data_IF_391389114977
#
_entry.id   IF_391389114977
#
_cell.length_a   1.000
_cell.length_b   1.000
_cell.length_c   1.000
_cell.angle_alpha   90.00
_cell.angle_beta   90.00
_cell.angle_gamma   90.00
#
_symmetry.space_group_name_H-M   'P 1'
#
loop_
_entity.id
_entity.type
_entity.pdbx_description
1 polymer ?
#
# COMPACT_ATOMS: atom_id res chain seq x y z
N UNK A 1 5.97 -55.11 -11.36
CA UNK A 1 6.60 -53.75 -12.20
C UNK A 1 5.37 -52.48 -11.86
N UNK A 2 5.54 -51.85 -10.78
CA UNK A 2 4.83 -50.86 -10.56
C UNK A 2 4.02 -49.59 -11.34
N UNK A 3 3.05 -49.25 -11.83
CA UNK A 3 2.34 -48.27 -12.15
C UNK A 3 2.94 -46.96 -11.95
N UNK A 4 3.18 -46.01 -13.08
CA UNK A 4 3.86 -44.10 -12.03
C UNK A 4 2.75 -43.59 -11.46
N UNK A 5 3.70 -43.13 -10.38
CA UNK A 5 2.97 -42.77 -9.28
C UNK A 5 2.18 -41.39 -9.66
N UNK A 6 0.83 -41.06 -9.59
CA UNK A 6 0.77 -39.44 -10.02
C UNK A 6 1.41 -38.22 -9.86
N UNK A 7 0.90 -37.53 -10.30
CA UNK A 7 1.14 -35.98 -10.41
C UNK A 7 2.02 -35.23 -9.00
N UNK A 8 2.66 -34.79 -8.75
CA UNK A 8 2.47 -33.75 -8.02
C UNK A 8 1.12 -32.48 -8.05
N UNK A 9 0.03 -32.42 -7.28
CA UNK A 9 -0.48 -31.44 -7.23
C UNK A 9 0.42 -30.05 -7.14
N UNK A 10 -0.11 -29.10 -8.05
CA UNK A 10 0.31 -27.92 -8.16
C UNK A 10 -0.68 -27.33 -7.07
N UNK A 11 0.60 -26.86 -5.78
CA UNK A 11 -0.04 -26.23 -4.52
C UNK A 11 -1.03 -25.13 -5.10
N UNK A 12 -1.98 -25.29 -4.31
CA UNK A 12 -3.18 -24.76 -4.32
C UNK A 12 -2.93 -23.34 -3.77
N UNK A 13 -3.34 -22.45 -4.86
CA UNK A 13 -3.20 -21.09 -4.66
C UNK A 13 -3.75 -20.69 -3.02
N UNK A 14 -2.62 -20.14 -2.44
CA UNK A 14 -3.04 -19.94 -1.34
C UNK A 14 -4.66 -18.72 -1.41
N UNK A 15 -5.39 -19.15 -0.10
CA UNK A 15 -6.31 -18.18 0.11
C UNK A 15 -6.38 -16.72 -0.04
N UNK A 16 -6.59 -16.43 -1.08
CA UNK A 16 -6.71 -14.55 -1.22
C UNK A 16 -7.89 -13.91 0.22
N UNK A 17 -7.35 -13.74 1.03
CA UNK A 17 -8.16 -12.21 1.52
C UNK A 17 -8.39 -11.43 0.33
N UNK A 18 -9.63 -11.10 -0.21
CA UNK A 18 -9.63 -9.93 -1.30
C UNK A 18 -10.49 -8.76 -0.97
N UNK A 19 -10.10 -7.61 -1.43
CA UNK A 19 -10.49 -6.27 -0.96
C UNK A 19 -12.19 -6.35 -0.98
N UNK A 20 -13.21 -5.81 -0.36
CA UNK A 20 -14.63 -5.81 -0.37
C UNK A 20 -14.68 -4.82 -1.32
N UNK A 21 -15.80 -4.74 -2.36
CA UNK A 21 -16.11 -3.89 -3.37
C UNK A 21 -15.06 -3.41 -4.39
N UNK A 22 -15.38 -2.74 -5.51
CA UNK A 22 -14.59 -2.50 -6.50
C UNK A 22 -13.71 -0.93 -6.38
N UNK A 23 -13.88 0.07 -5.69
CA UNK A 23 -13.43 1.25 -5.12
C UNK A 23 -14.28 2.32 -5.97
N UNK A 24 -15.26 1.72 -7.13
CA UNK A 24 -15.62 3.34 -7.80
C UNK A 24 -16.40 4.14 -6.78
N UNK A 25 -16.61 4.52 -5.88
CA UNK A 25 -16.79 5.30 -4.55
C UNK A 25 -15.81 6.50 -4.06
N UNK A 26 -14.30 6.00 -4.48
CA UNK A 26 -13.15 7.00 -4.53
C UNK A 26 -12.57 7.52 -5.42
N UNK A 27 -12.93 6.73 -6.78
CA UNK A 27 -12.74 7.02 -8.20
C UNK A 27 -13.43 7.40 -8.99
N UNK A 28 -13.11 8.28 -10.01
CA UNK A 28 -13.94 8.82 -11.01
C UNK A 28 -12.79 8.04 -12.49
N UNK A 29 -13.26 7.53 -13.27
CA UNK A 29 -12.59 6.87 -14.47
C UNK A 29 -11.75 8.17 -15.58
N UNK A 30 -10.73 7.82 -15.77
CA UNK A 30 -9.73 8.73 -16.46
C UNK A 30 -8.91 8.02 -17.38
N UNK A 31 -8.75 8.18 -18.64
CA UNK A 31 -7.17 7.80 -19.37
C UNK A 31 -6.07 8.14 -19.07
N UNK A 32 -5.15 6.93 -18.85
CA UNK A 32 -3.69 7.19 -18.30
C UNK A 32 -2.94 8.72 -18.96
N UNK A 33 -2.29 9.51 -18.51
CA UNK A 33 -1.54 10.44 -18.43
C UNK A 33 0.21 9.61 -19.28
N UNK A 34 0.67 10.63 -19.70
CA UNK A 34 1.92 9.71 -20.23
C UNK A 34 2.79 9.67 -19.33
N UNK A 35 3.67 8.17 -18.76
CA UNK A 35 4.04 8.24 -18.35
C UNK A 35 5.46 9.70 -17.55
N UNK A 36 5.30 9.88 -16.23
CA UNK A 36 6.27 11.30 -15.76
C UNK A 36 6.77 10.49 -14.80
N UNK A 37 8.08 11.04 -14.64
CA UNK A 37 8.97 10.69 -13.18
C UNK A 37 7.94 11.31 -11.93
N UNK A 38 8.37 10.81 -11.16
CA UNK A 38 7.56 10.99 -10.25
C UNK A 38 8.33 12.29 -9.51
N UNK A 39 7.80 13.28 -8.64
CA UNK A 39 8.68 14.14 -7.89
C UNK A 39 8.62 13.53 -6.40
N UNK A 40 9.05 13.35 -5.89
CA UNK A 40 8.74 12.86 -4.42
C UNK A 40 8.41 14.12 -3.29
N UNK A 41 7.53 14.27 -2.26
CA UNK A 41 7.16 15.27 -1.93
C UNK A 41 8.29 15.50 -0.77
N UNK A 42 8.19 17.05 -0.58
CA UNK A 42 9.65 17.83 0.43
C UNK A 42 9.82 17.25 1.45
N UNK A 43 10.70 17.27 2.02
CA UNK A 43 11.41 17.41 3.26
C UNK A 43 10.56 18.67 4.22
N UNK A 44 10.04 18.09 5.35
CA UNK A 44 8.74 18.74 6.09
C UNK A 44 7.48 18.69 5.87
N UNK A 45 7.33 17.92 4.87
CA UNK A 45 5.36 17.78 4.23
C UNK A 45 4.84 17.35 5.48
N UNK A 46 4.00 16.76 5.54
CA UNK A 46 2.60 16.00 6.65
C UNK A 46 1.91 15.97 5.46
N UNK A 47 1.41 15.19 5.96
CA UNK A 47 0.06 13.88 5.43
C UNK A 47 -0.72 13.41 6.44
N UNK A 48 -1.85 13.82 6.47
CA UNK A 48 -2.97 13.19 8.23
C UNK A 48 -3.82 12.75 7.44
N UNK A 49 -4.13 11.32 7.52
CA UNK A 49 -4.86 10.10 6.94
C UNK A 49 -6.21 9.61 8.08
N UNK A 50 -7.31 10.24 6.88
CA UNK A 50 -8.59 9.59 8.17
C UNK A 50 -9.10 7.97 7.48
N UNK A 51 -9.27 7.67 8.46
CA UNK A 51 -9.26 6.13 8.09
C UNK A 51 -11.28 5.95 8.01
N UNK A 52 -11.80 5.81 6.95
CA UNK A 52 -13.21 5.20 6.46
C UNK A 52 -13.71 3.64 6.12
N UNK A 53 -14.57 3.74 6.28
CA UNK A 53 -15.30 2.39 6.22
C UNK A 53 -14.93 1.78 3.88
N UNK A 54 -15.47 0.87 3.55
CA UNK A 54 -15.39 0.38 2.40
C UNK A 54 -16.51 1.24 1.64
N UNK A 55 -17.40 1.92 1.98
CA UNK A 55 -18.33 2.86 1.51
C UNK A 55 -17.69 4.18 1.57
N UNK A 56 -16.62 4.70 2.22
CA UNK A 56 -15.84 5.95 1.77
C UNK A 56 -16.62 7.18 3.49
N UNK A 57 -16.94 6.17 3.86
CA UNK A 57 -17.78 7.07 5.39
C UNK A 57 -16.68 7.64 6.23
N UNK A 58 -16.23 8.58 6.78
CA UNK A 58 -14.84 8.40 7.93
C UNK A 58 -15.38 7.81 8.61
N UNK A 59 -14.56 6.83 9.44
CA UNK A 59 -14.87 6.13 10.65
C UNK A 59 -14.25 7.32 11.52
N UNK A 60 -14.75 8.13 12.36
CA UNK A 60 -14.51 9.19 13.70
C UNK A 60 -13.31 8.17 14.55
N UNK A 61 -12.12 9.11 14.98
CA UNK A 61 -11.32 8.93 16.25
C UNK A 61 -10.07 8.07 16.07
N UNK A 62 -9.58 7.71 14.42
CA UNK A 62 -7.99 7.00 14.71
C UNK A 62 -7.79 7.82 13.02
N UNK A 63 -6.53 8.39 13.29
CA UNK A 63 -5.90 9.20 12.29
C UNK A 63 -4.41 8.60 11.96
N UNK A 64 -4.09 8.49 11.23
CA UNK A 64 -2.59 8.31 10.60
C UNK A 64 -1.82 9.20 10.27
N UNK A 65 -0.75 10.17 10.59
CA UNK A 65 0.00 11.18 10.72
C UNK A 65 1.58 10.61 9.98
N UNK A 66 1.85 11.11 8.43
CA UNK A 66 3.38 10.80 8.49
C UNK A 66 3.85 12.28 7.95
N UNK A 67 4.99 12.74 8.09
CA UNK A 67 6.01 13.32 7.96
C UNK A 67 7.51 13.46 7.39
N UNK A 68 6.92 13.46 6.31
CA UNK A 68 8.77 13.26 5.72
C UNK A 68 9.82 14.28 6.39
N UNK A 69 10.70 13.25 6.45
CA UNK A 69 11.90 13.65 7.37
C UNK A 69 13.31 14.23 6.20
N UNK A 70 13.62 12.67 5.24
CA UNK A 70 14.42 13.11 4.45
C UNK A 70 13.98 12.92 3.50
N UNK A 71 14.49 13.59 2.34
CA UNK A 71 14.44 12.69 0.57
C UNK A 71 15.73 12.99 -0.20
N UNK A 72 16.22 11.47 -0.71
CA UNK A 72 17.51 11.48 -1.31
C UNK A 72 16.95 10.77 -2.33
N UNK A 73 17.34 11.63 -3.96
CA UNK A 73 16.75 11.06 -5.30
C UNK A 73 15.00 10.89 -5.11
N UNK A 74 14.84 9.56 -5.23
CA UNK A 74 13.55 9.24 -5.27
C UNK A 74 13.51 8.19 -3.74
N UNK A 75 14.22 8.17 -2.81
CA UNK A 75 14.29 7.47 -1.64
C UNK A 75 13.86 8.98 -0.42
N UNK A 76 12.81 8.53 0.03
CA UNK A 76 11.92 9.19 1.39
C UNK A 76 11.80 8.21 2.23
N UNK A 77 12.38 9.13 3.37
CA UNK A 77 11.80 8.44 4.56
C UNK A 77 11.31 9.55 5.33
N UNK A 78 10.17 8.82 6.29
CA UNK A 78 9.28 9.44 7.08
C UNK A 78 9.23 8.84 8.20
N UNK A 79 8.32 9.84 9.06
CA UNK A 79 7.70 9.38 10.38
C UNK A 79 6.21 9.38 10.06
N UNK A 80 5.94 7.87 10.77
CA UNK A 80 4.87 7.45 10.75
C UNK A 80 3.90 7.25 12.57
N UNK A 81 2.92 7.77 12.82
CA UNK A 81 2.46 7.84 14.27
C UNK A 81 0.77 7.26 13.92
N UNK A 82 -0.10 6.56 15.04
CA UNK A 82 -1.55 6.85 14.63
C UNK A 82 -1.61 7.51 15.86
N UNK A 83 -2.97 8.33 15.90
CA UNK A 83 -3.17 9.58 16.84
C UNK A 83 -5.00 9.06 16.90
N UNK A 84 -5.13 8.73 17.99
CA UNK A 84 -6.09 8.05 18.91
C UNK A 84 -7.40 9.48 18.83
N UNK A 85 -8.64 8.76 19.40
CA UNK A 85 -9.59 9.85 19.37
C UNK A 85 -9.56 11.02 20.74
N UNK A 86 -8.71 10.55 21.77
CA UNK A 86 -8.57 10.96 22.52
C UNK A 86 -7.14 11.82 22.47
N UNK A 87 -6.62 12.18 21.13
CA UNK A 87 -5.76 12.86 20.91
C UNK A 87 -4.01 12.35 21.49
N UNK A 88 -4.07 11.27 22.08
CA UNK A 88 -2.63 10.82 22.30
C UNK A 88 -2.25 10.37 21.03
N UNK A 89 -1.00 10.40 20.80
CA UNK A 89 -0.41 9.89 19.62
C UNK A 89 1.03 8.70 20.00
N UNK A 90 0.73 7.72 18.99
CA UNK A 90 1.99 6.61 19.17
C UNK A 90 3.47 7.29 19.08
N UNK A 91 4.31 7.34 19.68
CA UNK A 91 5.90 7.75 19.56
C UNK A 91 5.80 7.19 17.35
N UNK A 92 6.36 8.25 16.45
CA UNK A 92 6.93 8.23 15.18
C UNK A 92 7.64 7.00 15.03
N UNK A 93 7.37 5.94 13.96
CA UNK A 93 8.03 4.76 13.71
C UNK A 93 8.36 5.62 12.38
N UNK A 94 10.00 5.41 12.31
CA UNK A 94 10.96 5.47 10.86
C UNK A 94 10.25 4.66 9.82
N UNK A 95 10.16 5.08 8.93
CA UNK A 95 9.73 4.39 7.67
C UNK A 95 10.53 4.68 6.56
N UNK A 96 11.02 4.18 5.71
CA UNK A 96 11.91 4.35 4.38
C UNK A 96 11.19 3.37 2.98
N UNK A 97 11.03 4.41 2.35
CA UNK A 97 10.54 3.75 0.73
C UNK A 97 11.08 4.38 -0.55
N UNK A 98 11.27 4.35 -1.47
CA UNK A 98 11.27 4.71 -2.71
C UNK A 98 10.13 5.27 -3.53
N UNK A 99 10.20 6.65 -3.73
CA UNK A 99 9.19 7.38 -4.76
C UNK A 99 8.91 6.66 -5.77
N UNK A 100 7.78 6.35 -6.82
CA UNK A 100 7.18 5.46 -7.80
C UNK A 100 7.76 4.07 -7.60
N UNK A 101 8.14 3.57 -6.26
CA UNK A 101 8.14 2.13 -5.95
C UNK A 101 7.10 2.24 -4.96
N UNK A 102 5.81 1.91 -5.50
CA UNK A 102 4.76 2.08 -4.70
C UNK A 102 5.27 2.33 -2.85
N UNK A 103 4.43 3.17 -2.07
CA UNK A 103 5.11 3.69 -0.76
C UNK A 103 4.21 2.49 0.48
N UNK A 104 4.92 1.44 0.65
CA UNK A 104 4.05 0.66 1.45
C UNK A 104 4.59 0.37 2.68
N UNK A 105 3.83 1.03 3.80
CA UNK A 105 3.63 1.13 5.05
C UNK A 105 2.39 1.03 5.15
N UNK A 106 1.76 0.18 6.52
CA UNK A 106 0.34 0.55 7.01
C UNK A 106 0.67 0.63 8.55
N UNK A 107 -0.38 0.28 9.50
CA UNK A 107 -0.18 0.76 10.95
C UNK A 107 0.48 -0.27 11.64
N UNK A 108 0.66 -1.31 10.67
CA UNK A 108 1.33 -2.48 11.73
C UNK A 108 2.55 -3.57 10.58
N UNK A 109 2.56 -2.79 9.68
CA UNK A 109 3.63 -3.02 8.61
C UNK A 109 4.58 -1.86 7.65
N UNK A 110 5.59 -2.52 7.57
CA UNK A 110 6.39 -1.56 5.83
C UNK A 110 6.70 -2.58 5.05
N UNK A 111 7.21 -2.13 4.06
CA UNK A 111 7.41 -3.07 2.72
C UNK A 111 8.77 -2.16 2.65
N UNK A 112 9.97 -2.55 2.58
CA UNK A 112 10.92 -2.02 1.69
C UNK A 112 11.62 -3.16 0.28
N UNK A 113 11.84 -2.39 -0.81
CA UNK A 113 11.83 -3.00 -1.74
C UNK A 113 13.62 -3.27 -1.62
N UNK A 114 13.56 -5.12 -2.14
CA UNK A 114 15.41 -5.21 -1.61
C UNK A 114 15.92 -5.07 -2.56
N UNK A 115 15.94 -5.09 -4.54
CA UNK A 115 16.44 -4.70 -4.81
C UNK A 115 16.68 -3.62 -5.94
N UNK A 116 17.34 -3.30 -6.61
CA UNK A 116 17.10 -2.32 -7.93
C UNK A 116 16.42 -2.80 -8.70
N UNK A 117 14.81 -3.13 -9.42
CA UNK A 117 14.27 -3.23 -10.17
C UNK A 117 13.35 -2.28 -10.31
N UNK A 118 12.63 -3.01 -11.47
CA UNK A 118 11.90 -1.90 -12.97
C UNK A 118 11.08 -0.89 -11.84
N UNK A 119 10.88 -0.01 -11.87
CA UNK A 119 9.96 0.89 -11.38
C UNK A 119 8.30 0.63 -11.72
N UNK A 120 7.14 0.10 -10.90
CA UNK A 120 5.96 -0.55 -11.12
C UNK A 120 5.51 0.49 -11.80
N UNK A 121 5.53 1.82 -12.33
CA UNK A 121 5.45 2.99 -13.02
C UNK A 121 5.34 2.59 -13.97
N UNK A 122 6.00 1.99 -14.62
CA UNK A 122 5.79 1.05 -16.31
C UNK A 122 5.10 0.26 -16.68
N UNK A 123 4.65 -0.68 -16.15
CA UNK A 123 3.27 -1.36 -15.80
C UNK A 123 2.58 -0.22 -17.22
N UNK A 124 1.88 -1.77 -17.84
CA UNK A 124 0.84 -1.39 -18.79
C UNK A 124 -0.19 -1.61 -17.92
N UNK A 125 -1.49 -0.73 -18.10
CA UNK A 125 -2.64 -1.29 -17.68
C UNK A 125 -3.06 -2.76 -17.95
N UNK A 126 -3.15 -3.28 -16.57
CA UNK A 126 -3.58 -5.26 -16.28
C UNK A 126 -2.36 -5.75 -16.10
N UNK A 127 -1.02 -5.50 -16.49
CA UNK A 127 0.02 -6.01 -16.16
C UNK A 127 0.55 -6.59 -14.83
N UNK A 128 0.66 -7.35 -13.75
CA UNK A 128 1.36 -7.67 -13.09
C UNK A 128 2.73 -8.28 -13.25
N UNK A 129 3.69 -7.71 -12.30
CA UNK A 129 5.35 -8.37 -11.95
C UNK A 129 5.28 -8.38 -10.35
N UNK A 130 5.99 -9.27 -10.30
CA UNK A 130 6.29 -9.57 -8.83
C UNK A 130 7.53 -9.07 -8.35
N UNK A 131 7.46 -8.37 -7.02
CA UNK A 131 8.91 -7.46 -6.99
C UNK A 131 9.56 -8.02 -5.42
N UNK A 132 10.53 -8.23 -5.05
CA UNK A 132 11.39 -9.26 -4.21
C UNK A 132 11.22 -8.00 -3.01
N UNK A 133 11.38 -8.05 -1.77
CA UNK A 133 10.70 -6.79 -0.76
C UNK A 133 11.24 -7.62 0.89
N UNK A 134 11.69 -6.63 1.50
CA UNK A 134 11.83 -7.10 2.92
C UNK A 134 10.56 -6.40 3.73
N UNK A 135 9.71 -7.89 4.01
CA UNK A 135 8.39 -6.98 4.97
C UNK A 135 8.54 -7.18 6.13
N UNK A 136 8.47 -5.88 7.08
CA UNK A 136 8.66 -5.93 8.28
C UNK A 136 6.52 -5.46 9.04
N UNK A 137 6.61 -6.64 10.13
CA UNK A 137 5.76 -6.11 10.69
C UNK A 137 6.10 -5.71 11.97
N UNK A 138 5.24 -4.74 12.52
CA UNK A 138 5.56 -4.31 13.84
C UNK A 138 4.39 -4.79 15.07
N UNK A 139 4.50 -6.29 15.60
CA UNK A 139 3.13 -5.96 16.71
C UNK A 139 4.13 -6.18 18.14
N UNK A 140 2.83 -7.17 18.59
CA UNK A 140 2.97 -7.16 20.36
C UNK A 140 3.95 -7.98 20.39
N UNK A 141 4.86 -8.80 19.80
CA UNK A 141 5.69 -9.50 19.98
C UNK A 141 7.35 -8.94 18.99
N UNK A 142 7.44 -7.51 19.12
CA UNK A 142 8.32 -7.19 18.55
C UNK A 142 8.57 -7.14 16.87
N UNK A 143 9.15 -6.35 16.65
CA UNK A 143 9.62 -5.85 14.64
C UNK A 143 10.32 -7.53 14.00
N UNK A 144 9.26 -8.08 13.20
CA UNK A 144 9.83 -8.98 12.04
C UNK A 144 9.98 -8.55 11.56
N UNK A 145 11.43 -8.80 10.53
CA UNK A 145 11.34 -8.98 9.44
C UNK A 145 11.50 -9.85 8.61
N UNK A 146 10.95 -10.13 7.32
CA UNK A 146 11.35 -11.26 6.36
C UNK A 146 11.43 -10.74 4.93
N UNK A 147 12.49 -11.50 4.29
CA UNK A 147 12.19 -11.35 2.52
C UNK A 147 11.55 -12.42 2.17
N UNK A 148 10.92 -11.84 1.63
CA UNK A 148 9.12 -12.60 0.72
C UNK A 148 9.19 -11.49 -0.69
N UNK A 149 7.99 -11.77 -1.77
CA UNK A 149 8.05 -11.06 -2.74
C UNK A 149 6.40 -10.70 -2.64
N UNK A 150 6.07 -9.25 -3.55
CA UNK A 150 5.00 -9.14 -3.70
C UNK A 150 4.51 -8.75 -5.60
N UNK A 151 3.36 -9.15 -5.22
CA UNK A 151 2.81 -9.19 -6.46
C UNK A 151 1.94 -7.81 -6.91
N UNK A 152 2.18 -6.75 -7.55
CA UNK A 152 1.68 -5.43 -8.25
C UNK A 152 1.10 -5.52 -9.63
N UNK A 153 -0.04 -5.60 -9.58
CA UNK A 153 -0.65 -5.07 -10.40
C UNK A 153 -1.30 -4.01 -10.84
N UNK A 154 -0.68 -2.93 -11.79
CA UNK A 154 -1.48 -2.07 -12.21
C UNK A 154 -2.35 -2.30 -12.94
N UNK A 155 -3.68 -1.70 -11.98
CA UNK A 155 -5.13 -1.48 -12.40
C UNK A 155 -5.23 -0.08 -13.76
N UNK A 156 -5.44 1.04 -13.61
CA UNK A 156 -5.77 2.15 -14.53
C UNK A 156 -5.29 3.15 -13.81
N UNK A 157 -4.97 4.39 -14.62
CA UNK A 157 -5.49 5.47 -13.99
C UNK A 157 -7.08 6.37 -13.89
N UNK A 158 -6.96 7.40 -12.74
CA UNK A 158 -8.27 7.36 -12.46
C UNK A 158 -7.90 9.03 -11.98
N UNK A 159 -8.86 9.71 -11.51
CA UNK A 159 -9.22 10.55 -10.42
C UNK A 159 -10.07 10.55 -9.11
N UNK A 160 -8.92 11.00 -7.94
CA UNK A 160 -9.70 11.11 -6.58
C UNK A 160 -11.36 11.68 -7.06
N UNK A 161 -12.33 11.26 -6.57
CA UNK A 161 -13.35 11.68 -6.70
C UNK A 161 -14.08 13.27 -5.82
N UNK A 162 -14.67 13.28 -6.04
CA UNK A 162 -15.11 15.05 -5.16
C UNK A 162 -15.59 14.48 -3.69
N UNK A 163 -15.10 15.55 -3.21
CA UNK A 163 -15.78 15.09 -1.70
C UNK A 163 -14.66 14.36 -0.25
N UNK A 164 -13.14 14.02 -1.15
CA UNK A 164 -12.57 13.78 -0.26
C UNK A 164 -11.38 14.99 -0.24
N UNK A 165 -12.07 16.13 0.76
CA UNK A 165 -10.95 17.57 1.05
C UNK A 165 -9.96 17.58 0.08
N UNK A 166 -8.48 17.67 1.01
CA UNK A 166 -7.34 17.86 -0.09
C UNK A 166 -6.99 17.59 -1.57
N UNK A 167 -7.36 16.22 -1.35
CA UNK A 167 -7.35 15.40 -2.47
C UNK A 167 -8.03 15.44 -3.53
N UNK A 168 -9.35 16.15 -3.13
CA UNK A 168 -10.38 16.04 -4.46
C UNK A 168 -9.75 16.36 -5.83
N UNK A 169 -10.05 15.39 -6.76
CA UNK A 169 -9.95 15.68 -8.38
C UNK A 169 -8.28 15.54 -8.55
N UNK A 170 -7.51 15.16 -6.96
CA UNK A 170 -6.02 14.56 -7.97
C UNK A 170 -6.07 13.69 -8.68
N UNK A 171 -4.79 13.56 -10.05
CA UNK A 171 -4.67 12.12 -10.81
C UNK A 171 -3.66 11.28 -10.00
N UNK A 172 -4.22 10.40 -10.17
CA UNK A 172 -4.13 8.92 -9.53
C UNK A 172 -3.59 7.55 -10.62
N UNK A 173 -2.58 6.96 -10.33
CA UNK A 173 -2.19 5.57 -10.56
C UNK A 173 -2.72 4.65 -9.75
N UNK A 174 -3.41 3.95 -9.93
CA UNK A 174 -4.28 2.92 -8.84
C UNK A 174 -3.28 1.25 -9.18
N UNK A 175 -2.67 0.82 -8.38
CA UNK A 175 -2.41 -0.26 -8.19
C UNK A 175 -2.81 -1.11 -7.09
N UNK A 176 -3.23 -2.51 -7.61
CA UNK A 176 -3.58 -3.65 -6.83
C UNK A 176 -2.59 -4.47 -6.62
N UNK A 177 -2.18 -4.75 -5.28
CA UNK A 177 -1.12 -5.73 -4.60
C UNK A 177 -1.96 -7.23 -4.04
N UNK A 178 -0.54 -7.91 -3.77
CA UNK A 178 -1.18 -9.26 -3.26
C UNK A 178 0.07 -9.24 -2.54
N UNK A 179 0.11 -9.48 -0.82
CA UNK A 179 1.16 -9.87 -0.33
C UNK A 179 0.60 -11.10 -0.13
N UNK A 180 1.64 -12.45 -0.03
CA UNK A 180 1.30 -13.52 1.12
C UNK A 180 1.77 -13.40 1.90
N UNK A 181 1.05 -14.14 3.13
CA UNK A 181 0.46 -14.59 4.53
C UNK A 181 2.49 -14.29 4.90
N UNK A 182 2.91 -13.67 6.18
CA UNK A 182 3.75 -13.54 7.02
C UNK A 182 3.37 -14.26 8.59
N UNK A 183 4.02 -15.92 7.95
CA UNK A 183 3.84 -16.31 9.41
C UNK A 183 4.48 -15.91 10.49
N UNK A 184 3.66 -16.09 11.67
CA UNK A 184 4.20 -16.24 12.87
C UNK A 184 4.48 -17.47 13.44
N UNK A 185 5.91 -18.25 13.58
CA UNK A 185 5.59 -19.55 14.24
C UNK A 185 4.89 -19.53 15.87
N UNK A 186 3.82 -20.48 16.19
CA UNK A 186 4.01 -22.08 15.13
C UNK A 186 2.34 -21.50 14.48
N UNK A 187 2.08 -21.17 13.81
CA UNK A 187 0.94 -20.73 12.48
C UNK A 187 0.25 -22.46 12.12
N UNK A 188 -0.75 -22.62 12.77
CA UNK A 188 -2.05 -23.46 11.94
C UNK A 188 -2.25 -23.19 10.56
N UNK A 189 -1.78 -23.80 9.70
CA UNK A 189 -2.70 -24.60 8.48
C UNK A 189 -3.54 -23.49 7.57
N UNK A 190 -3.84 -22.10 7.24
CA UNK A 190 -3.72 -21.11 5.93
C UNK A 190 -2.96 -19.85 6.45
N UNK A 191 -2.20 -20.34 4.33
CA UNK A 191 -1.31 -19.29 4.71
C UNK A 191 -2.80 -18.43 3.82
N UNK A 192 -3.04 -17.05 4.13
CA UNK A 192 -3.76 -15.86 3.47
C UNK A 192 -3.24 -14.79 2.50
N UNK A 193 -3.00 -15.46 1.99
CA UNK A 193 -2.47 -13.83 1.32
C UNK A 193 -3.43 -12.48 1.32
N UNK A 194 -2.78 -11.38 1.17
CA UNK A 194 -4.06 -10.26 1.66
C UNK A 194 -3.56 -9.83 0.04
N UNK A 195 -5.05 -8.93 -0.37
CA UNK A 195 -5.03 -7.94 -1.47
C UNK A 195 -5.46 -6.38 -1.11
N UNK A 196 -4.44 -5.65 -1.53
CA UNK A 196 -4.48 -3.99 -1.15
C UNK A 196 -4.91 -3.27 -2.59
N UNK A 197 -5.03 -1.94 -2.13
CA UNK A 197 -5.40 -1.42 -3.11
C UNK A 197 -4.53 0.57 -2.88
N UNK A 198 -4.13 0.23 -4.08
CA UNK A 198 -2.98 1.93 -3.78
C UNK A 198 -3.62 2.67 -4.71
N UNK A 199 -4.02 4.38 -4.60
CA UNK A 199 -4.12 5.21 -4.91
C UNK A 199 -2.72 6.05 -5.28
N UNK A 200 -1.99 6.21 -6.54
CA UNK A 200 -0.52 7.22 -6.34
C UNK A 200 -0.68 7.89 -6.58
N UNK A 201 -0.53 9.81 -6.06
CA UNK A 201 -0.64 10.91 -7.20
C UNK A 201 0.37 10.73 -8.42
N UNK A 202 0.05 10.93 -9.54
CA UNK A 202 0.70 11.40 -10.76
C UNK A 202 2.05 12.31 -10.25
N UNK A 203 1.71 13.10 -9.55
CA UNK A 203 2.37 14.46 -9.57
C UNK A 203 3.62 14.04 -8.53
N UNK A 204 3.27 13.32 -7.20
CA UNK A 204 4.08 13.09 -6.38
C UNK A 204 4.67 12.09 -6.19
N UNK A 205 3.96 10.80 -6.76
CA UNK A 205 4.17 9.44 -6.32
C UNK A 205 4.30 9.18 -4.64
N UNK A 206 3.13 9.70 -4.72
CA UNK A 206 2.99 9.72 -2.95
C UNK A 206 1.72 8.83 -2.85
N UNK A 207 1.31 8.05 -1.68
CA UNK A 207 -0.25 7.58 -1.47
C UNK A 207 -1.10 8.44 -1.43
N UNK A 208 -2.29 8.68 -1.50
CA UNK A 208 -3.40 9.46 -1.42
C UNK A 208 -4.22 8.12 -0.76
N UNK A 209 -4.78 7.14 -1.46
CA UNK A 209 -5.97 6.15 -0.98
C UNK A 209 -4.74 4.67 -1.05
N UNK A 210 -5.51 4.12 0.55
CA UNK A 210 -5.40 3.06 0.61
C UNK A 210 -6.30 2.04 0.95
N UNK A 211 -6.28 1.13 0.58
CA UNK A 211 -7.63 0.10 0.74
C UNK A 211 -6.90 -1.41 0.93
N UNK A 212 -7.63 -2.09 1.81
CA UNK A 212 -7.14 -3.21 2.88
C UNK A 212 -8.72 -3.59 2.88
N UNK A 213 -8.83 -5.36 3.00
CA UNK A 213 -10.37 -5.68 3.32
C UNK A 213 -10.34 -5.46 4.69
N UNK A 214 -9.94 -4.69 5.33
CA UNK A 214 -10.52 -4.51 6.68
C UNK A 214 -10.68 -2.88 6.89
N UNK A 215 -10.45 -1.83 5.93
CA UNK A 215 -10.10 -0.46 5.81
C UNK A 215 -9.65 -0.07 4.81
N UNK A 216 -10.45 1.24 4.72
CA UNK A 216 -9.63 2.46 3.55
C UNK A 216 -9.51 3.77 4.69
N UNK A 217 -8.37 3.90 4.30
CA UNK A 217 -7.45 5.12 4.06
C UNK A 217 -7.05 6.27 3.45
N UNK A 218 -7.86 7.54 3.79
CA UNK A 218 -7.31 8.82 2.29
C UNK A 218 -6.64 9.71 3.20
N UNK A 219 -5.88 10.30 2.58
CA UNK A 219 -5.61 11.82 2.99
C UNK A 219 -6.38 12.68 3.15
N UNK A 220 -6.63 13.87 4.37
CA UNK A 220 -7.83 14.53 4.52
C UNK A 220 -6.70 16.03 4.98
N UNK A 221 -5.61 15.78 5.34
CA UNK A 221 -4.70 17.50 5.46
C UNK A 221 -3.53 17.07 4.13
N UNK A 222 -3.04 18.39 3.65
CA UNK A 222 -1.37 18.34 3.48
C UNK A 222 -0.62 19.41 3.97
N UNK A 223 0.54 19.63 4.80
CA UNK A 223 0.91 20.86 5.07
C UNK A 223 2.09 20.54 5.01
#
# INVERSE_FOLDING_TARGET
MDAPSPGKTNPEPAAVTRLSGDGAVFYTPRDCGKAQAYVPPEAGRKFTYALANDKGEIQPGVTREEAIGVVRGDVVEYGERIVTPDGQATPPEVRRIRAGVLPLSGPAMSIAYTADRRDPTTLSVGQTETYPILYTASGQFGERAQDTTIAVTFVNCRTIANGYGVISGEPVRVYRLVLPAVQAPPAADELTATEFEWAVSERTGWRLVERSPAAVTFVTDMQ
#
